data_IF_363954177119
#
_entry.id   IF_363954177119
#
_cell.length_a   1.000
_cell.length_b   1.000
_cell.length_c   1.000
_cell.angle_alpha   90.00
_cell.angle_beta   90.00
_cell.angle_gamma   90.00
#
_symmetry.space_group_name_H-M   'P 1'
#
loop_
_entity.id
_entity.type
_entity.pdbx_description
1 polymer ?
#
# COMPACT_ATOMS: atom_id res chain seq x y z
N UNK A 1 74.48 -10.51 35.25
CA UNK A 1 74.34 -11.84 36.37
C UNK A 1 72.55 -11.47 36.77
N UNK A 2 71.56 -11.99 36.04
CA UNK A 2 70.50 -12.89 36.39
C UNK A 2 69.24 -13.30 35.46
N UNK A 3 69.09 -14.45 35.60
CA UNK A 3 68.13 -14.96 34.53
C UNK A 3 66.69 -14.84 35.43
N UNK A 4 65.78 -14.57 34.55
CA UNK A 4 64.31 -15.84 34.52
C UNK A 4 63.10 -15.05 35.84
N UNK A 5 62.23 -15.06 35.50
CA UNK A 5 61.94 -16.64 35.07
C UNK A 5 60.43 -15.86 33.94
N UNK A 6 60.19 -16.61 33.40
CA UNK A 6 58.29 -17.09 32.66
C UNK A 6 57.46 -17.49 33.35
N UNK A 7 56.33 -17.03 33.49
CA UNK A 7 55.02 -17.16 33.36
C UNK A 7 53.79 -16.68 33.12
N UNK A 8 53.11 -16.74 32.07
CA UNK A 8 51.57 -17.28 32.18
C UNK A 8 50.68 -16.59 33.03
N UNK A 9 49.65 -16.07 32.14
CA UNK A 9 48.49 -16.07 32.45
C UNK A 9 47.39 -15.46 31.06
N UNK A 10 46.45 -16.76 31.00
CA UNK A 10 45.70 -16.30 29.76
C UNK A 10 44.75 -15.39 30.10
N UNK A 11 43.97 -14.00 30.07
CA UNK A 11 43.06 -13.31 30.04
C UNK A 11 42.00 -12.84 29.44
N UNK A 12 40.82 -13.90 28.89
CA UNK A 12 39.91 -13.93 27.72
C UNK A 12 39.10 -12.62 27.80
N UNK A 13 39.04 -11.62 27.00
CA UNK A 13 38.41 -11.03 26.84
C UNK A 13 37.35 -11.46 25.74
N UNK A 14 36.31 -11.79 25.94
CA UNK A 14 35.12 -12.05 25.72
C UNK A 14 34.09 -10.78 24.80
N UNK A 15 34.17 -10.37 24.01
CA UNK A 15 33.68 -9.52 23.21
C UNK A 15 31.80 -9.71 22.98
N UNK A 16 31.41 -9.15 23.59
CA UNK A 16 29.55 -9.31 23.41
C UNK A 16 29.47 -8.60 22.10
N UNK A 17 29.11 -9.52 21.25
CA UNK A 17 28.30 -9.35 19.94
C UNK A 17 27.12 -8.95 20.48
N UNK A 18 26.80 -7.61 20.66
CA UNK A 18 25.37 -7.32 20.33
C UNK A 18 24.59 -6.84 19.18
N UNK A 19 24.55 -8.12 18.56
CA UNK A 19 23.31 -7.81 17.35
C UNK A 19 22.31 -6.83 17.96
N UNK A 20 22.73 -5.55 17.17
CA UNK A 20 21.71 -4.75 16.93
C UNK A 20 20.35 -4.80 16.04
N UNK A 21 19.34 -5.30 16.55
CA UNK A 21 18.60 -5.30 15.78
C UNK A 21 17.95 -4.12 14.70
N UNK A 22 18.65 -3.44 13.84
CA UNK A 22 18.15 -2.19 13.34
C UNK A 22 16.90 -2.50 12.53
N UNK A 23 15.71 -2.22 13.38
CA UNK A 23 14.30 -2.16 13.08
C UNK A 23 14.11 -0.91 11.70
N UNK A 24 14.21 -1.92 10.44
CA UNK A 24 14.20 -0.82 9.24
C UNK A 24 12.69 -0.17 9.46
N UNK A 25 12.85 1.37 9.47
CA UNK A 25 11.22 2.02 9.69
C UNK A 25 10.46 1.31 8.33
N UNK A 26 9.41 1.84 8.05
CA UNK A 26 8.57 1.13 6.80
C UNK A 26 8.44 2.57 6.25
N UNK A 27 8.74 2.34 4.76
CA UNK A 27 8.52 3.48 3.61
C UNK A 27 7.11 3.88 3.65
N UNK A 28 7.31 6.25 3.41
CA UNK A 28 6.00 5.86 3.11
C UNK A 28 6.16 6.42 1.73
N UNK A 29 6.07 6.06 0.94
CA UNK A 29 6.08 6.02 -0.85
C UNK A 29 5.08 6.62 -1.60
N UNK A 30 4.97 7.60 -2.33
CA UNK A 30 4.07 8.50 -3.23
C UNK A 30 4.31 7.72 -4.46
N UNK A 31 2.84 7.60 -4.73
CA UNK A 31 2.64 6.79 -6.79
C UNK A 31 1.57 7.52 -6.88
N UNK A 32 1.31 7.36 -8.66
CA UNK A 32 0.50 7.76 -9.44
C UNK A 32 -0.48 6.43 -9.55
N UNK A 33 0.17 5.51 -9.46
CA UNK A 33 -0.59 4.09 -9.37
C UNK A 33 -0.59 3.22 -8.32
N UNK A 34 -1.83 3.59 -8.03
CA UNK A 34 -2.19 2.84 -5.96
C UNK A 34 -3.04 1.43 -6.36
N UNK A 35 -3.46 0.94 -5.38
CA UNK A 35 -3.55 -0.62 -5.08
C UNK A 35 -4.41 -1.21 -6.64
N UNK A 36 -4.28 -2.40 -6.69
CA UNK A 36 -5.05 -2.92 -7.76
C UNK A 36 -6.04 -3.97 -7.36
N UNK A 37 -7.37 -4.22 -7.54
CA UNK A 37 -8.28 -4.79 -6.93
C UNK A 37 -8.03 -6.37 -6.83
N UNK A 38 -6.77 -6.83 -7.85
CA UNK A 38 -6.16 -8.26 -7.74
C UNK A 38 -4.86 -8.43 -6.46
N UNK A 39 -4.31 -7.22 -6.38
CA UNK A 39 -3.69 -6.98 -4.83
C UNK A 39 -4.38 -7.53 -3.51
N UNK A 40 -5.60 -6.71 -3.97
CA UNK A 40 -6.67 -7.12 -2.24
C UNK A 40 -7.12 -8.33 -2.22
N UNK A 41 -7.90 -8.75 -3.75
CA UNK A 41 -8.50 -10.37 -3.59
C UNK A 41 -7.07 -11.44 -3.08
N UNK A 42 -5.92 -11.70 -3.51
CA UNK A 42 -4.75 -12.15 -2.96
C UNK A 42 -4.51 -11.84 -1.31
N UNK A 43 -4.41 -11.06 -0.94
CA UNK A 43 -4.58 -10.35 0.50
C UNK A 43 -5.33 -10.69 1.02
N UNK A 44 -6.85 -11.06 0.64
CA UNK A 44 -8.13 -11.41 1.16
C UNK A 44 -8.47 -12.84 1.54
N UNK A 45 -7.83 -13.34 0.69
CA UNK A 45 -7.43 -14.86 -0.23
C UNK A 45 -6.38 -15.37 1.47
N UNK A 46 -5.08 -14.58 1.33
CA UNK A 46 -4.36 -15.42 2.71
C UNK A 46 -4.72 -15.28 4.12
N UNK A 47 -5.77 -13.55 3.88
CA UNK A 47 -6.49 -13.83 5.81
C UNK A 47 -7.85 -15.14 6.00
N UNK A 48 -8.01 -14.99 4.50
CA UNK A 48 -9.50 -15.87 4.98
C UNK A 48 -8.88 -17.26 5.03
N UNK A 49 -8.02 -17.82 4.18
CA UNK A 49 -7.85 -18.86 3.48
C UNK A 49 -6.67 -19.89 3.96
N UNK A 50 -5.30 -18.75 4.84
CA UNK A 50 -3.81 -19.03 5.31
C UNK A 50 -3.31 -19.29 4.02
N UNK A 51 -3.86 -19.58 2.86
CA UNK A 51 -2.93 -18.96 1.67
C UNK A 51 -3.08 -18.57 0.01
N UNK A 52 -2.51 -17.77 -0.79
CA UNK A 52 -3.53 -17.33 -1.70
C UNK A 52 -4.22 -18.23 -2.63
N UNK A 53 -5.05 -17.63 -3.74
CA UNK A 53 -5.93 -18.11 -4.74
C UNK A 53 -5.36 -19.07 -5.55
N UNK A 54 -6.27 -20.18 -5.74
CA UNK A 54 -5.97 -21.25 -6.44
C UNK A 54 -6.53 -20.81 -7.86
N UNK A 55 -6.40 -21.58 -8.84
CA UNK A 55 -6.63 -21.01 -10.28
C UNK A 55 -8.05 -20.98 -10.71
N UNK A 56 -8.73 -22.01 -9.61
CA UNK A 56 -10.18 -21.67 -10.31
C UNK A 56 -10.95 -20.29 -9.36
N UNK A 57 -10.26 -20.22 -7.93
CA UNK A 57 -10.80 -19.12 -7.23
C UNK A 57 -10.33 -17.50 -7.67
N UNK A 58 -8.92 -17.61 -8.62
CA UNK A 58 -8.72 -16.88 -9.07
C UNK A 58 -9.78 -16.63 -10.71
N UNK A 59 -10.03 -17.51 -11.28
CA UNK A 59 -11.36 -17.25 -12.41
C UNK A 59 -12.50 -16.91 -12.24
N UNK A 60 -13.13 -17.69 -11.14
CA UNK A 60 -13.95 -17.09 -10.33
C UNK A 60 -14.35 -15.66 -9.95
N UNK A 61 -13.12 -14.95 -8.92
CA UNK A 61 -13.03 -13.93 -8.90
C UNK A 61 -12.70 -12.85 -9.78
N UNK A 62 -11.83 -13.26 -11.11
CA UNK A 62 -12.03 -12.24 -12.21
C UNK A 62 -13.05 -12.19 -13.12
N UNK A 63 -14.28 -13.43 -13.02
CA UNK A 63 -15.58 -13.19 -13.67
C UNK A 63 -16.62 -11.67 -13.34
N UNK A 64 -16.21 -11.99 -11.67
CA UNK A 64 -16.69 -11.37 -10.89
C UNK A 64 -16.87 -9.71 -10.55
N UNK A 65 -15.36 -9.93 -10.89
CA UNK A 65 -15.05 -8.27 -10.93
C UNK A 65 -14.72 -7.52 -12.38
N UNK A 66 -15.25 -8.29 -13.54
CA UNK A 66 -15.34 -7.97 -14.71
C UNK A 66 -16.51 -7.24 -14.85
N UNK A 67 -17.57 -7.92 -14.45
CA UNK A 67 -19.32 -7.75 -14.09
C UNK A 67 -19.38 -6.68 -12.87
N UNK A 68 -18.51 -6.21 -12.13
CA UNK A 68 -18.71 -4.82 -11.74
C UNK A 68 -18.25 -4.06 -12.08
N UNK A 69 -16.79 -3.81 -12.76
CA UNK A 69 -16.45 -3.17 -13.68
C UNK A 69 -17.51 -2.69 -14.98
N UNK A 70 -17.89 -3.74 -15.58
CA UNK A 70 -18.95 -3.60 -16.73
C UNK A 70 -20.02 -3.39 -16.75
N UNK A 71 -20.81 -3.09 -15.55
CA UNK A 71 -21.90 -2.53 -14.66
C UNK A 71 -21.75 -1.07 -14.67
N UNK A 72 -20.76 -0.90 -13.48
CA UNK A 72 -20.23 0.59 -13.31
C UNK A 72 -19.91 1.23 -14.67
N UNK A 73 -19.23 0.83 -15.63
CA UNK A 73 -19.06 1.52 -16.88
C UNK A 73 -20.22 2.00 -17.82
N UNK A 74 -21.25 1.28 -17.67
CA UNK A 74 -22.48 1.28 -18.29
C UNK A 74 -23.12 2.29 -17.65
N UNK A 75 -23.39 2.43 -16.49
CA UNK A 75 -23.62 3.52 -15.59
C UNK A 75 -22.97 4.94 -15.37
N UNK A 76 -21.63 4.50 -16.62
CA UNK A 76 -20.56 5.85 -16.68
C UNK A 76 -19.80 6.03 -17.80
N UNK A 77 -20.63 6.03 -18.72
CA UNK A 77 -19.96 6.39 -19.98
C UNK A 77 -19.14 7.30 -20.51
N UNK A 78 -19.36 8.18 -19.82
CA UNK A 78 -18.33 9.52 -19.29
C UNK A 78 -17.23 8.68 -19.36
N UNK A 79 -16.63 7.83 -19.05
CA UNK A 79 -15.83 7.19 -18.15
C UNK A 79 -14.32 6.76 -19.50
N UNK A 80 -14.97 6.29 -20.53
CA UNK A 80 -14.88 5.76 -21.76
C UNK A 80 -13.76 7.29 -22.60
N UNK A 81 -14.23 8.39 -22.48
CA UNK A 81 -12.88 9.32 -23.25
C UNK A 81 -11.96 9.40 -21.83
N UNK A 82 -12.16 9.35 -20.62
CA UNK A 82 -11.07 9.53 -19.50
C UNK A 82 -9.72 8.97 -19.30
N UNK A 83 -8.83 9.50 -19.29
CA UNK A 83 -7.62 9.13 -19.32
C UNK A 83 -6.99 8.00 -18.81
N UNK A 84 -7.76 7.65 -17.56
CA UNK A 84 -7.60 6.59 -16.78
C UNK A 84 -8.05 4.96 -16.93
N UNK A 85 -8.97 5.47 -18.08
CA UNK A 85 -10.34 4.10 -18.67
C UNK A 85 -9.69 2.77 -18.77
N UNK A 86 -8.18 2.83 -19.13
CA UNK A 86 -7.41 1.55 -19.35
C UNK A 86 -7.28 1.02 -18.08
N UNK A 87 -6.94 1.85 -17.12
CA UNK A 87 -6.19 1.54 -15.71
C UNK A 87 -7.36 0.80 -14.70
N UNK A 88 -8.77 1.63 -15.29
CA UNK A 88 -9.95 1.34 -14.51
C UNK A 88 -10.38 0.06 -15.23
N UNK A 89 -10.61 -0.22 -16.59
CA UNK A 89 -11.00 -1.42 -16.94
C UNK A 89 -10.17 -2.44 -17.22
N UNK A 90 -9.02 -2.48 -17.85
CA UNK A 90 -7.97 -3.43 -17.79
C UNK A 90 -7.12 -3.90 -16.43
N UNK A 91 -6.77 -2.74 -16.33
CA UNK A 91 -5.66 -3.09 -14.92
C UNK A 91 -6.43 -3.48 -13.80
N UNK A 92 -7.79 -3.17 -13.48
CA UNK A 92 -8.39 -2.74 -12.25
C UNK A 92 -7.43 -1.93 -11.23
N UNK A 93 -7.21 -0.95 -11.11
CA UNK A 93 -5.56 -0.23 -10.67
C UNK A 93 -6.45 1.22 -10.37
N UNK A 94 -6.80 1.76 -8.71
CA UNK A 94 -6.89 2.95 -8.59
C UNK A 94 -6.01 3.95 -9.31
N UNK A 95 -5.86 4.83 -9.94
CA UNK A 95 -4.98 5.84 -10.40
C UNK A 95 -5.58 7.53 -9.95
N UNK A 96 -4.29 8.75 -9.54
CA UNK A 96 -5.11 9.77 -9.58
C UNK A 96 -6.26 10.39 -10.92
N UNK A 97 -7.04 10.93 -10.33
CA UNK A 97 -8.17 11.17 -11.15
C UNK A 97 -9.42 9.92 -11.08
N UNK A 98 -9.50 8.92 -10.20
CA UNK A 98 -10.43 7.98 -10.16
C UNK A 98 -11.35 8.64 -8.98
N UNK A 99 -12.55 8.50 -9.31
CA UNK A 99 -14.21 8.71 -8.37
C UNK A 99 -13.97 8.44 -7.33
N UNK A 100 -14.33 8.09 -6.31
CA UNK A 100 -14.73 7.67 -5.06
C UNK A 100 -15.74 6.02 -5.55
N UNK A 101 -16.88 6.03 -6.56
CA UNK A 101 -17.28 5.29 -6.48
C UNK A 101 -16.18 4.30 -7.69
N UNK A 102 -15.27 4.62 -8.47
CA UNK A 102 -14.59 3.64 -8.82
C UNK A 102 -13.36 3.04 -7.64
N UNK A 103 -12.72 3.47 -6.85
CA UNK A 103 -11.93 3.08 -5.85
C UNK A 103 -13.14 2.24 -5.58
N UNK A 104 -14.54 2.34 -4.65
CA UNK A 104 -15.31 1.17 -4.37
C UNK A 104 -15.41 0.11 -4.85
N UNK A 105 -15.43 0.59 -6.49
CA UNK A 105 -15.97 -0.80 -7.40
C UNK A 105 -14.87 -1.71 -7.04
N UNK A 106 -13.53 -1.41 -7.41
CA UNK A 106 -12.21 -2.01 -7.36
C UNK A 106 -11.80 -2.69 -5.81
N UNK A 107 -11.91 -1.87 -5.20
CA UNK A 107 -11.38 -2.12 -3.48
C UNK A 107 -12.05 -2.53 -2.40
N UNK A 108 -13.86 -1.88 -2.63
CA UNK A 108 -15.02 -2.08 -1.84
C UNK A 108 -14.46 -0.99 -0.65
N UNK A 109 -14.99 -0.83 0.52
CA UNK A 109 -15.24 0.11 1.44
C UNK A 109 -13.56 0.33 1.62
N UNK A 110 -13.43 1.26 2.26
CA UNK A 110 -12.49 1.51 3.20
C UNK A 110 -12.24 1.00 4.66
N UNK A 111 -11.00 1.01 5.28
CA UNK A 111 -11.32 0.61 6.64
C UNK A 111 -11.40 2.10 7.29
N UNK A 112 -11.37 2.69 7.13
CA UNK A 112 -11.50 4.15 7.62
C UNK A 112 -11.18 5.14 6.65
N UNK A 113 -12.64 6.55 6.71
CA UNK A 113 -12.40 7.50 6.18
C UNK A 113 -12.73 8.79 7.43
N UNK A 114 -11.23 9.99 6.82
CA UNK A 114 -11.37 11.19 7.30
C UNK A 114 -11.21 12.47 6.82
N UNK A 115 -11.70 13.06 7.22
CA UNK A 115 -11.77 14.74 6.70
C UNK A 115 -10.95 15.64 7.65
N UNK A 116 -10.51 14.94 9.10
CA UNK A 116 -9.92 15.83 10.15
C UNK A 116 -8.36 16.17 9.47
N UNK A 117 -8.27 17.47 8.78
CA UNK A 117 -7.02 17.91 8.85
C UNK A 117 -5.48 17.08 9.66
N UNK A 118 -5.95 16.81 11.32
CA UNK A 118 -4.42 16.58 11.50
C UNK A 118 -4.31 15.16 11.67
N UNK A 119 -5.73 13.79 11.78
CA UNK A 119 -4.98 12.74 10.97
C UNK A 119 -4.98 12.53 9.64
N UNK A 120 -4.86 13.36 8.55
CA UNK A 120 -4.81 13.49 7.15
C UNK A 120 -3.38 14.29 7.21
N UNK A 121 -2.95 14.67 7.94
CA UNK A 121 -1.49 15.33 8.04
C UNK A 121 -0.78 14.09 8.85
N UNK A 122 -1.08 13.41 9.57
CA UNK A 122 -0.48 11.81 10.21
C UNK A 122 -0.77 10.69 9.30
N UNK A 123 -1.15 10.86 8.17
CA UNK A 123 -1.17 9.74 7.23
C UNK A 123 -0.50 9.96 6.19
N UNK A 124 -0.03 11.29 5.61
CA UNK A 124 0.55 11.92 4.65
C UNK A 124 2.25 12.58 5.01
N UNK A 125 2.14 11.98 6.65
CA UNK A 125 3.56 12.26 6.89
C UNK A 125 4.55 13.23 6.27
N UNK A 126 5.46 12.98 5.36
CA UNK A 126 6.63 13.85 4.91
C UNK A 126 6.10 14.27 3.60
N UNK A 127 5.33 13.51 3.47
CA UNK A 127 4.46 13.65 2.19
C UNK A 127 3.29 14.91 2.15
N UNK A 128 2.72 15.18 3.23
CA UNK A 128 1.70 15.82 3.71
C UNK A 128 2.17 17.50 2.99
N UNK A 129 2.90 18.03 2.77
CA UNK A 129 2.94 19.57 2.06
C UNK A 129 2.60 19.63 1.31
N UNK A 130 2.78 18.24 0.51
CA UNK A 130 2.25 18.51 -1.25
C UNK A 130 0.44 17.99 -1.10
N UNK A 131 0.71 16.84 0.02
CA UNK A 131 -0.43 16.63 -0.26
C UNK A 131 -2.23 17.52 0.01
N UNK A 132 -1.55 18.09 1.10
CA UNK A 132 -2.56 19.29 1.42
C UNK A 132 -3.13 20.40 0.88
N UNK A 133 -2.07 20.74 -0.38
CA UNK A 133 -2.60 21.47 -1.11
C UNK A 133 -4.05 21.54 -2.21
N UNK A 134 -4.62 20.02 -1.89
CA UNK A 134 -5.00 19.37 -2.79
C UNK A 134 -6.01 18.46 -2.24
N UNK A 135 -6.06 17.98 -1.39
CA UNK A 135 -6.73 17.05 -0.51
C UNK A 135 -7.31 17.49 0.30
N UNK A 136 -9.08 16.81 0.52
CA UNK A 136 -10.20 17.15 1.63
C UNK A 136 -10.49 16.07 2.27
N UNK A 137 -10.30 14.96 1.90
CA UNK A 137 -10.70 13.24 2.16
C UNK A 137 -9.83 12.53 2.27
N UNK A 138 -9.51 11.18 3.13
CA UNK A 138 -8.51 10.28 2.87
C UNK A 138 -9.70 9.42 3.63
N UNK A 139 -8.90 8.10 2.86
CA UNK A 139 -9.47 7.02 2.59
C UNK A 139 -8.36 5.72 2.65
N UNK A 140 -8.21 5.05 4.06
CA UNK A 140 -7.42 4.11 4.54
C UNK A 140 -7.73 2.50 4.25
N UNK A 141 -6.79 2.14 3.42
CA UNK A 141 -7.15 0.62 3.42
C UNK A 141 -6.54 -0.38 3.41
N UNK A 142 -6.29 -1.74 3.66
CA UNK A 142 -4.81 -2.87 3.70
C UNK A 142 -4.30 -2.17 3.20
N UNK A 143 -2.89 -2.76 3.66
CA UNK A 143 -1.76 -2.87 2.50
C UNK A 143 -1.15 -1.71 2.52
N UNK A 144 -1.28 -1.08 3.71
CA UNK A 144 -0.54 0.34 4.15
C UNK A 144 -1.12 1.75 2.90
N UNK A 145 -2.10 1.35 2.22
CA UNK A 145 -2.71 2.23 1.59
C UNK A 145 -3.39 2.82 2.03
N UNK A 146 -3.06 4.64 1.52
CA UNK A 146 -4.06 5.67 1.83
C UNK A 146 -3.76 6.65 -0.05
N UNK A 147 -5.75 6.74 0.23
CA UNK A 147 -5.75 7.27 -0.94
C UNK A 147 -6.64 9.19 -0.23
N UNK A 148 -6.34 9.70 -1.20
CA UNK A 148 -6.77 11.40 -1.10
C UNK A 148 -7.32 11.82 -1.97
N UNK A 149 -8.45 12.45 -1.83
CA UNK A 149 -9.73 13.36 -2.41
C UNK A 149 -9.62 14.25 -2.31
N UNK A 150 -9.51 15.36 -3.49
CA UNK A 150 -9.99 16.67 -3.55
C UNK A 150 -11.46 17.10 -3.20
N UNK A 151 -12.11 18.25 -2.77
CA UNK A 151 -13.67 18.69 -2.83
C UNK A 151 -14.51 18.28 -4.32
N UNK A 152 -14.11 18.08 -5.22
CA UNK A 152 -14.88 17.13 -6.40
C UNK A 152 -15.08 15.49 -6.36
N UNK A 153 -14.35 15.16 -5.32
CA UNK A 153 -13.96 13.65 -5.36
C UNK A 153 -13.50 12.88 -5.71
N UNK A 154 -12.53 13.55 -6.91
CA UNK A 154 -11.25 12.70 -7.48
C UNK A 154 -10.23 12.63 -6.77
N UNK A 155 -9.71 11.68 -6.57
CA UNK A 155 -8.23 10.80 -6.17
C UNK A 155 -7.34 11.90 -6.61
N UNK A 156 -6.74 12.47 -5.79
CA UNK A 156 -4.94 13.46 -5.98
C UNK A 156 -3.78 12.88 -5.19
N UNK A 157 -3.88 12.46 -4.63
CA UNK A 157 -2.53 11.03 -4.19
C UNK A 157 -3.01 10.27 -3.71
N UNK A 158 -1.86 9.12 -3.94
CA UNK A 158 -2.08 7.85 -3.31
C UNK A 158 -0.86 7.77 -2.75
N UNK A 159 -0.42 7.49 -1.87
CA UNK A 159 0.68 6.90 -0.66
C UNK A 159 0.86 5.14 -0.38
N UNK A 160 1.68 4.55 0.02
CA UNK A 160 2.05 3.30 0.95
C UNK A 160 2.62 3.10 1.66
N UNK A 161 2.39 2.81 2.25
CA UNK A 161 3.65 2.79 3.73
C UNK A 161 3.77 0.94 3.55
N UNK A 162 5.32 0.89 2.88
CA UNK A 162 5.83 -0.37 2.61
C UNK A 162 6.77 -0.94 3.72
N UNK A 163 6.00 -2.19 3.93
CA UNK A 163 7.11 -2.82 4.95
C UNK A 163 8.30 -3.02 4.46
N UNK A 164 10.00 -2.85 4.90
CA UNK A 164 11.06 -3.06 4.11
C UNK A 164 11.34 -4.65 3.54
N UNK A 165 10.44 -5.07 4.39
CA UNK A 165 10.22 -6.49 4.30
C UNK A 165 9.32 -7.10 3.23
N UNK A 166 8.83 -6.45 2.60
CA UNK A 166 8.14 -6.27 1.07
C UNK A 166 8.72 -5.88 0.11
N UNK A 167 9.61 -7.02 -0.08
CA UNK A 167 10.43 -6.87 -1.52
C UNK A 167 9.45 -7.07 -2.85
N UNK A 168 9.01 -5.93 -3.35
CA UNK A 168 8.38 -6.31 -4.66
C UNK A 168 9.37 -6.12 -5.80
N UNK A 169 9.71 -7.72 -6.69
CA UNK A 169 10.60 -7.10 -8.17
C UNK A 169 9.82 -6.26 -8.98
N UNK A 170 10.30 -5.32 -9.14
CA UNK A 170 9.76 -4.83 -10.22
C UNK A 170 9.43 -5.47 -11.59
#
# INVERSE_FOLDING_TARGET
MSRLPRSSSWLAAAALLTTACVATEPVLERTTKGPSAEEFFIMQSFAVNGRGPNFDEKRVWLDQMDEKVFKYLREHPELENASRYSEFRFWRQVTNGSTPGEVKVLLGEPRERTIDPALMASLGEQHWQAVRTTAKEAWVYPLGWVVFFDDKGAVVDLLRRVSPLDTRDD
#
